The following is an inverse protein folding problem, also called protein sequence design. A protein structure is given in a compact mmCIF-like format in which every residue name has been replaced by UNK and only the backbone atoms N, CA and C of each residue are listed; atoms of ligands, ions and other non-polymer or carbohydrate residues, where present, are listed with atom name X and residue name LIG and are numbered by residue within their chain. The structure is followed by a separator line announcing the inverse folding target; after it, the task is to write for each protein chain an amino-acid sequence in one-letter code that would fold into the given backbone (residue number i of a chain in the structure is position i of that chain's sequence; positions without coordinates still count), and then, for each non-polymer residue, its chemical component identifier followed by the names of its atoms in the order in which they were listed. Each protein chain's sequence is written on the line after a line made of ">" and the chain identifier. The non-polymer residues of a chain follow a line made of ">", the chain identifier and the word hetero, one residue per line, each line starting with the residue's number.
data_IF_088098986329
#
_entry.id   IF_088098986329
#
_cell.length_a   1.000
_cell.length_b   1.000
_cell.length_c   1.000
_cell.angle_alpha   90.00
_cell.angle_beta   90.00
_cell.angle_gamma   90.00
#
_symmetry.space_group_name_H-M   'P 1'
#
loop_
_entity.id
_entity.type
_entity.pdbx_description
1 polymer ?
#
# COMPACT_ATOMS: atom_id res chain seq x y z
N UNK A 1 25.07 24.88 -18.19
CA UNK A 1 24.83 25.13 -17.13
C UNK A 1 23.23 25.31 -17.47
N UNK A 2 22.76 25.40 -18.47
CA UNK A 2 21.33 24.88 -18.97
C UNK A 2 20.30 23.53 -19.46
N UNK A 3 21.57 22.67 -19.27
CA UNK A 3 20.91 21.54 -19.65
C UNK A 3 20.33 20.61 -18.02
N UNK A 4 21.08 21.23 -16.87
CA UNK A 4 20.80 20.56 -15.81
C UNK A 4 18.82 21.83 -15.46
N UNK A 5 19.03 22.64 -16.10
CA UNK A 5 18.11 23.31 -15.48
C UNK A 5 16.78 22.85 -16.23
N UNK A 6 17.13 22.66 -17.90
CA UNK A 6 15.70 21.59 -18.49
C UNK A 6 15.65 20.63 -17.98
N UNK A 7 16.35 20.09 -17.66
CA UNK A 7 16.40 18.55 -17.19
C UNK A 7 15.13 18.12 -15.77
N UNK A 8 15.71 19.51 -14.82
CA UNK A 8 15.23 19.55 -13.96
C UNK A 8 13.81 20.43 -13.97
N UNK A 9 13.42 21.25 -15.63
CA UNK A 9 12.02 21.58 -15.73
C UNK A 9 11.18 20.93 -15.72
N UNK A 10 11.70 19.80 -16.55
CA UNK A 10 11.13 18.75 -17.25
C UNK A 10 10.48 17.79 -16.45
N UNK A 11 11.45 17.44 -15.19
CA UNK A 11 11.42 16.89 -14.20
C UNK A 11 9.98 17.56 -13.43
N UNK A 12 10.25 19.47 -13.28
CA UNK A 12 9.25 19.75 -12.23
C UNK A 12 8.00 20.16 -13.13
N UNK A 13 7.73 20.11 -14.35
CA UNK A 13 6.43 20.26 -14.68
C UNK A 13 5.35 18.78 -14.82
N UNK A 14 4.51 19.14 -13.51
CA UNK A 14 3.78 17.79 -13.20
C UNK A 14 3.07 18.08 -14.02
N UNK A 15 2.57 17.08 -15.77
CA UNK A 15 1.63 17.03 -16.80
C UNK A 15 0.60 16.56 -15.12
N UNK A 16 -0.96 17.15 -15.77
CA UNK A 16 -2.27 16.56 -14.71
C UNK A 16 -2.22 15.33 -14.31
N UNK A 17 -1.29 14.44 -15.06
CA UNK A 17 -1.68 12.80 -14.67
C UNK A 17 -0.66 12.49 -13.57
N UNK A 18 0.23 13.24 -13.44
CA UNK A 18 1.56 12.95 -12.46
C UNK A 18 0.89 12.70 -10.95
N UNK A 19 0.00 13.07 -10.44
CA UNK A 19 -0.16 12.85 -9.46
C UNK A 19 -1.19 10.90 -9.28
N UNK A 20 -1.83 11.21 -10.41
CA UNK A 20 -2.39 9.63 -10.78
C UNK A 20 -1.85 8.55 -10.34
N UNK A 21 -0.72 8.72 -11.88
CA UNK A 21 0.46 7.94 -11.51
C UNK A 21 1.20 8.01 -10.52
N UNK A 22 1.41 8.88 -9.43
CA UNK A 22 2.18 8.49 -8.64
C UNK A 22 1.52 6.99 -7.30
N UNK A 23 -0.03 7.33 -7.78
CA UNK A 23 -0.94 6.82 -6.78
C UNK A 23 -1.10 5.42 -7.51
N UNK A 24 -1.31 5.19 -8.86
CA UNK A 24 -1.24 3.98 -9.35
C UNK A 24 0.44 3.09 -8.99
N UNK A 25 1.55 4.16 -9.30
CA UNK A 25 2.68 3.54 -9.09
C UNK A 25 2.53 3.00 -6.86
N UNK A 26 2.26 3.72 -6.01
CA UNK A 26 1.72 3.84 -4.98
C UNK A 26 1.34 2.32 -4.78
N UNK A 27 0.02 2.13 -5.48
CA UNK A 27 -0.70 0.85 -4.95
C UNK A 27 -0.17 -0.50 -5.82
N UNK A 28 0.58 -0.13 -6.98
CA UNK A 28 1.58 -1.51 -7.75
C UNK A 28 2.89 -1.81 -6.77
N UNK A 29 3.58 -0.89 -6.20
CA UNK A 29 4.55 -1.32 -4.79
C UNK A 29 3.76 -1.43 -3.60
N UNK A 30 2.49 -1.02 -3.52
CA UNK A 30 1.90 -1.55 -2.10
C UNK A 30 1.31 -3.45 -1.95
N UNK A 31 1.17 -3.45 -3.69
CA UNK A 31 0.65 -5.12 -3.63
C UNK A 31 1.77 -5.78 -4.08
N UNK A 32 3.31 -5.30 -4.51
CA UNK A 32 4.07 -6.21 -4.45
C UNK A 32 5.02 -6.36 -3.37
N UNK A 33 5.11 -5.37 -2.17
CA UNK A 33 5.41 -5.70 -1.10
C UNK A 33 5.10 -6.32 -0.71
N UNK A 34 3.40 -6.13 0.05
CA UNK A 34 3.27 -6.74 1.07
C UNK A 34 2.73 -8.51 0.57
N UNK A 35 2.94 -8.97 -1.24
CA UNK A 35 3.12 -9.96 -1.65
C UNK A 35 4.42 -10.89 -1.26
N UNK A 36 5.24 -9.89 -1.34
CA UNK A 36 6.97 -10.54 -1.01
C UNK A 36 6.90 -10.97 0.47
N UNK A 37 6.48 -10.32 1.55
CA UNK A 37 6.29 -10.40 2.53
C UNK A 37 5.49 -11.77 3.25
N UNK A 38 4.49 -11.64 3.08
CA UNK A 38 3.33 -12.52 3.10
C UNK A 38 3.52 -13.96 2.54
N UNK A 39 3.81 -14.20 1.75
CA UNK A 39 3.70 -15.41 0.63
C UNK A 39 4.53 -16.35 1.31
N UNK A 40 6.10 -15.66 2.05
CA UNK A 40 6.94 -16.75 2.82
C UNK A 40 6.71 -16.87 3.75
N UNK A 41 5.96 -16.23 4.14
CA UNK A 41 5.61 -16.41 5.86
C UNK A 41 4.01 -17.53 5.65
N UNK A 42 3.36 -17.12 5.08
CA UNK A 42 1.60 -18.24 4.87
C UNK A 42 2.60 -19.47 4.20
N UNK A 43 3.48 -19.50 3.44
CA UNK A 43 4.10 -20.81 2.99
C UNK A 43 4.13 -21.52 3.81
N UNK A 44 5.71 -20.92 4.95
CA UNK A 44 6.29 -21.58 6.06
C UNK A 44 4.72 -21.92 7.17
N UNK A 45 4.36 -21.27 7.36
CA UNK A 45 3.22 -21.44 7.97
C UNK A 45 2.28 -22.67 7.76
N UNK A 46 2.07 -22.86 6.96
CA UNK A 46 1.12 -23.67 5.99
C UNK A 46 1.31 -25.11 5.89
N UNK A 47 2.93 -25.14 5.48
CA UNK A 47 3.50 -26.11 5.45
C UNK A 47 3.64 -26.67 6.82
N UNK A 48 4.53 -25.95 7.66
CA UNK A 48 4.58 -26.41 9.12
C UNK A 48 3.60 -27.19 9.63
N UNK A 49 2.59 -26.21 10.30
CA UNK A 49 1.15 -25.81 10.99
C UNK A 49 -0.30 -26.93 10.38
N UNK A 50 -0.73 -26.04 9.44
CA UNK A 50 -1.91 -26.66 9.12
C UNK A 50 -1.94 -28.39 7.90
N UNK A 51 -2.71 -29.17 8.59
CA UNK A 51 -2.95 -30.40 7.71
C UNK A 51 -4.10 -30.08 6.93
N UNK A 52 -3.86 -31.04 5.83
CA UNK A 52 -5.18 -31.14 4.71
C UNK A 52 -4.55 -30.94 3.49
N UNK A 53 -4.86 -30.95 2.09
CA UNK A 53 -4.59 -31.08 0.88
C UNK A 53 -4.23 -29.69 0.29
N UNK A 54 -3.28 -30.49 -0.47
CA UNK A 54 -2.37 -29.44 -1.39
C UNK A 54 -3.10 -28.30 -1.93
N UNK A 55 -3.96 -28.32 -2.56
CA UNK A 55 -4.95 -27.68 -3.04
C UNK A 55 -5.59 -26.95 -1.80
N UNK A 56 -5.54 -27.45 -1.21
CA UNK A 56 -6.53 -26.04 0.38
C UNK A 56 -4.96 -25.23 0.90
N UNK A 57 -4.31 -25.77 0.94
CA UNK A 57 -2.84 -25.30 1.63
C UNK A 57 -2.79 -23.96 0.57
N UNK A 58 -2.30 -24.17 -0.89
CA UNK A 58 -2.34 -22.99 -1.85
C UNK A 58 -3.29 -21.94 -1.97
N UNK A 59 -4.24 -22.35 -1.85
CA UNK A 59 -5.45 -21.40 -1.39
C UNK A 59 -5.67 -20.69 -0.21
N UNK A 60 -5.21 -21.20 1.14
CA UNK A 60 -5.15 -20.64 1.66
C UNK A 60 -3.51 -19.20 2.07
N UNK A 61 -3.01 -19.70 1.42
CA UNK A 61 -1.53 -19.17 0.94
C UNK A 61 -1.65 -17.83 0.31
N UNK A 62 -2.45 -18.21 -0.99
CA UNK A 62 -2.94 -17.25 -2.01
C UNK A 62 -3.80 -16.02 -1.54
N UNK A 63 -5.08 -16.67 -0.62
CA UNK A 63 -6.17 -15.97 0.17
C UNK A 63 -5.58 -14.49 0.93
N UNK A 64 -4.47 -15.34 2.06
CA UNK A 64 -3.73 -14.47 2.81
C UNK A 64 -2.92 -13.47 1.89
N UNK A 65 -2.43 -14.04 1.27
CA UNK A 65 -1.30 -12.77 0.39
C UNK A 65 -1.93 -11.96 -0.31
N UNK A 66 -3.14 -12.69 -1.17
CA UNK A 66 -3.74 -11.47 -1.75
C UNK A 66 -4.40 -10.38 -0.66
N UNK A 67 -5.42 -10.95 0.03
CA UNK A 67 -5.86 -10.23 1.11
C UNK A 67 -4.75 -8.83 1.66
N UNK A 68 -3.60 -9.55 2.17
CA UNK A 68 -2.79 -8.87 2.46
C UNK A 68 -2.39 -7.88 1.70
N UNK A 69 -1.88 -8.04 0.64
CA UNK A 69 -1.43 -7.28 -0.90
C UNK A 69 -2.45 -5.67 -0.97
N UNK A 70 -3.60 -6.40 -0.59
CA UNK A 70 -4.93 -5.38 -1.23
C UNK A 70 -4.75 -4.46 0.19
N UNK A 71 -5.33 -4.74 1.36
CA UNK A 71 -4.77 -3.95 2.32
C UNK A 71 -3.66 -3.04 2.44
N UNK A 72 -2.11 -3.13 1.95
CA UNK A 72 -1.48 -2.20 2.11
C UNK A 72 -1.41 -2.10 0.72
N UNK A 73 -2.16 -1.87 -0.58
CA UNK A 73 -1.83 -1.42 -1.72
C UNK A 73 -3.07 -0.34 -1.21
N UNK A 74 -3.85 -0.15 -0.63
CA UNK A 74 -5.19 0.69 -0.14
C UNK A 74 -4.88 1.53 0.45
N UNK A 75 -4.31 1.10 1.84
CA UNK A 75 -3.30 1.95 2.23
C UNK A 75 -2.39 2.84 1.71
N UNK A 76 -1.29 2.40 1.27
CA UNK A 76 -0.44 3.01 0.40
C UNK A 76 -1.18 4.70 -0.29
N UNK A 77 -2.31 4.19 -0.97
CA UNK A 77 -3.52 4.64 -2.40
C UNK A 77 -3.93 5.72 -1.29
N UNK A 78 -4.24 5.72 -0.02
CA UNK A 78 -5.87 6.23 0.69
C UNK A 78 -4.97 7.54 1.38
N UNK A 79 -3.54 7.13 1.82
CA UNK A 79 -2.42 7.90 2.12
C UNK A 79 -1.79 8.63 1.28
N UNK A 80 -1.23 8.45 0.18
CA UNK A 80 -1.09 9.56 -0.68
C UNK A 80 -2.08 10.47 -1.11
N UNK A 81 -3.25 10.12 -1.51
CA UNK A 81 -4.29 10.70 -1.90
C UNK A 81 -4.97 11.73 -0.39
N UNK A 82 -4.96 11.25 0.34
CA UNK A 82 -5.59 12.35 1.55
C UNK A 82 -4.14 13.76 1.71
N UNK A 83 -2.93 12.74 2.11
CA UNK A 83 -1.47 13.71 2.01
C UNK A 83 -1.56 14.94 0.84
N UNK A 84 -1.49 14.19 -0.50
CA UNK A 84 -1.88 15.22 -1.45
C UNK A 84 -3.39 16.49 -1.44
N UNK A 85 -4.16 15.96 -0.91
CA UNK A 85 -5.35 16.64 -0.89
C UNK A 85 -5.23 17.72 0.23
N UNK A 86 -4.49 17.42 1.24
CA UNK A 86 -4.42 18.48 2.83
C UNK A 86 -3.41 19.31 2.11
N UNK A 87 -2.36 18.73 1.40
CA UNK A 87 -1.30 19.92 1.40
C UNK A 87 -1.85 20.89 0.12
N UNK A 88 -2.46 20.23 -0.92
CA UNK A 88 -3.19 20.99 -1.81
C UNK A 88 -4.27 22.03 -1.57
N UNK A 89 -5.03 21.58 -0.09
CA UNK A 89 -6.35 22.75 0.29
C UNK A 89 -5.18 23.63 1.54
N UNK A 90 -4.14 23.28 2.15
CA UNK A 90 -3.62 24.32 3.20
C UNK A 90 -2.62 24.75 2.74
N UNK A 91 -2.09 24.79 1.45
CA UNK A 91 -1.17 25.67 0.67
C UNK A 91 0.37 24.84 1.15
N UNK A 92 0.60 24.17 1.69
CA UNK A 92 2.02 24.19 2.82
C UNK A 92 2.14 22.84 3.06
N UNK A 93 3.35 22.21 3.09
CA UNK A 93 4.21 20.98 3.65
C UNK A 93 3.60 20.35 4.98
N UNK A 94 2.54 20.57 5.73
CA UNK A 94 2.98 20.48 7.07
C UNK A 94 3.00 19.04 7.21
N UNK A 95 3.93 18.53 8.41
CA UNK A 95 4.11 16.82 9.13
C UNK A 95 2.54 16.53 9.61
N UNK A 96 1.80 17.36 9.88
CA UNK A 96 0.57 17.14 10.59
C UNK A 96 -0.49 16.47 9.16
N UNK A 97 -0.44 17.05 8.13
CA UNK A 97 -0.82 16.20 6.86
C UNK A 97 -0.68 14.72 7.11
N UNK A 98 0.87 14.46 7.07
CA UNK A 98 0.92 12.71 6.88
C UNK A 98 0.33 12.22 7.84
N UNK A 99 0.59 12.77 9.21
CA UNK A 99 -0.03 12.36 10.42
C UNK A 99 -1.70 11.94 10.44
N UNK A 100 -2.19 12.74 9.72
CA UNK A 100 -3.93 12.77 9.92
C UNK A 100 -4.14 11.66 8.63
N UNK A 101 -3.30 11.88 7.68
CA UNK A 101 -3.53 10.91 6.76
C UNK A 101 -2.96 9.56 6.59
N UNK A 102 -2.44 9.25 7.23
CA UNK A 102 -1.52 7.91 8.05
C UNK A 102 -2.89 7.12 8.94
N UNK A 103 -3.47 7.98 10.01
CA UNK A 103 -4.85 7.84 10.98
C UNK A 103 -5.87 7.42 10.35
N UNK A 104 -6.26 8.21 9.52
CA UNK A 104 -7.57 7.88 8.45
C UNK A 104 -7.50 6.43 7.76
N UNK A 105 -6.50 6.42 6.71
CA UNK A 105 -5.68 5.48 5.75
C UNK A 105 -5.50 4.40 7.02
N UNK A 106 -5.23 4.38 8.31
CA UNK A 106 -5.35 3.43 9.34
C UNK A 106 -6.32 2.77 9.32
N UNK A 107 -7.56 3.22 9.82
CA UNK A 107 -8.40 3.37 10.54
C UNK A 107 -9.29 2.54 9.32
N UNK A 108 -9.48 2.96 7.96
CA UNK A 108 -10.33 2.60 6.56
C UNK A 108 -9.70 1.59 6.41
N UNK A 109 -8.93 1.11 6.40
CA UNK A 109 -8.02 -0.13 5.74
C UNK A 109 -7.94 -1.63 6.62
N UNK A 110 -7.32 -1.11 8.12
CA UNK A 110 -7.41 -2.34 8.96
C UNK A 110 -8.11 -2.11 10.15
N UNK A 111 -9.32 -1.32 10.25
CA UNK A 111 -10.87 -1.19 11.16
C UNK A 111 -11.28 -2.26 10.91
N UNK A 112 -11.36 -2.92 9.80
CA UNK A 112 -12.16 -3.62 9.47
C UNK A 112 -11.89 -5.27 10.13
N UNK A 113 -12.72 -6.00 10.95
CA UNK A 113 -11.84 -7.49 11.56
C UNK A 113 -12.18 -8.62 10.41
N UNK A 114 -10.80 -8.55 9.66
CA UNK A 114 -10.62 -9.51 8.46
C UNK A 114 -9.55 -10.50 9.07
N UNK A 115 -9.41 -11.54 8.71
CA UNK A 115 -8.71 -12.82 8.88
C UNK A 115 -7.39 -12.40 8.76
N UNK A 116 -6.60 -11.38 8.44
CA UNK A 116 -5.51 -10.75 9.10
C UNK A 116 -5.32 -10.43 10.34
N UNK A 117 -6.15 -9.83 10.82
CA UNK A 117 -6.36 -9.21 12.33
C UNK A 117 -6.50 -10.17 13.09
N UNK A 118 -7.36 -11.36 12.84
CA UNK A 118 -7.56 -12.47 13.70
C UNK A 118 -6.67 -14.03 13.73
N UNK A 119 -5.30 -13.51 13.37
CA UNK A 119 -4.70 -14.13 13.07
C UNK A 119 -3.95 -15.22 14.96
N UNK A 120 -4.66 -14.97 15.57
CA UNK A 120 -3.99 -15.86 16.84
C UNK A 120 -5.50 -16.28 17.73
N UNK A 121 -6.86 -16.53 16.53
CA UNK A 121 -7.89 -17.05 17.48
C UNK A 121 -8.50 -18.15 16.58
#
# INVERSE_FOLDING_TARGET
>A
MEVLEFISHIIKEPGPYQPILAVIKGFRNGAVYGAKIRAPHALVMTFLFKTGSLRSKIWSILEATIQHSRNLAFFVTIYKTITKLLHFLAGEKEKRHSFVAAFIGGYLVFGENNRINQQNN
#
